data_IF_080223982020
#
_entry.id   IF_080223982020
#
_cell.length_a   1.000
_cell.length_b   1.000
_cell.length_c   1.000
_cell.angle_alpha   90.00
_cell.angle_beta   90.00
_cell.angle_gamma   90.00
#
_symmetry.space_group_name_H-M   'P 1'
#
loop_
_entity.id
_entity.type
_entity.pdbx_description
1 polymer ?
#
# COMPACT_ATOMS: atom_id res chain seq x y z
N UNK A 1 43.02 27.54 20.66
CA UNK A 1 42.26 28.08 19.53
C UNK A 1 42.20 26.27 18.94
N UNK A 2 41.10 26.00 19.03
CA UNK A 2 41.01 24.61 18.46
C UNK A 2 40.13 24.93 17.22
N UNK A 3 40.86 24.00 16.11
CA UNK A 3 39.91 24.56 15.03
C UNK A 3 38.16 23.95 14.93
N UNK A 4 37.61 24.12 14.27
CA UNK A 4 35.85 23.86 14.32
C UNK A 4 35.78 23.31 13.29
N UNK A 5 36.01 22.13 13.10
CA UNK A 5 35.60 21.26 11.17
C UNK A 5 34.43 21.66 10.95
N UNK A 6 34.01 21.79 9.32
CA UNK A 6 32.77 22.54 9.24
C UNK A 6 31.69 20.92 8.98
N UNK A 7 30.43 21.31 8.97
CA UNK A 7 29.45 20.14 9.51
C UNK A 7 28.96 20.15 8.54
N UNK A 8 29.17 18.68 7.59
CA UNK A 8 28.72 18.30 6.57
C UNK A 8 27.58 18.75 6.22
N UNK A 9 26.70 19.24 4.87
CA UNK A 9 25.19 19.45 4.99
C UNK A 9 24.81 18.30 4.73
N UNK A 10 23.51 18.25 5.41
CA UNK A 10 22.62 16.97 5.22
C UNK A 10 21.69 17.23 4.15
N UNK A 11 21.39 16.17 3.61
CA UNK A 11 20.49 16.40 2.37
C UNK A 11 18.93 16.70 2.89
N UNK A 12 18.59 17.88 1.59
CA UNK A 12 17.20 18.26 2.57
C UNK A 12 15.85 17.38 2.41
N UNK A 13 15.43 17.34 3.35
CA UNK A 13 14.32 16.27 3.66
C UNK A 13 12.73 16.74 2.62
N UNK A 14 12.27 16.04 1.72
CA UNK A 14 11.38 16.51 0.94
C UNK A 14 10.08 17.10 1.47
N UNK A 15 9.32 17.89 1.29
CA UNK A 15 8.24 18.49 2.85
C UNK A 15 6.62 17.51 2.64
N UNK A 16 7.03 16.87 1.92
CA UNK A 16 5.66 15.57 1.95
C UNK A 16 6.04 13.98 2.02
N UNK A 17 5.53 13.81 3.51
CA UNK A 17 5.76 12.22 4.64
C UNK A 17 5.65 11.09 4.00
N UNK A 18 6.46 10.64 2.77
CA UNK A 18 6.59 9.03 2.55
C UNK A 18 7.83 9.17 2.63
N UNK A 19 8.99 9.73 3.49
CA UNK A 19 10.34 9.74 3.83
C UNK A 19 10.34 8.06 4.89
N UNK A 20 9.83 7.17 4.78
CA UNK A 20 10.76 5.80 5.78
C UNK A 20 11.93 5.82 4.89
N UNK A 21 12.85 5.61 5.10
CA UNK A 21 13.99 5.39 4.89
C UNK A 21 14.11 3.92 4.11
N UNK A 22 13.88 4.06 2.52
CA UNK A 22 14.33 2.75 1.97
C UNK A 22 15.11 1.96 2.73
N UNK A 23 14.35 1.07 3.38
CA UNK A 23 15.53 0.05 3.96
C UNK A 23 16.25 -1.09 2.97
N UNK A 24 17.13 -0.73 2.03
CA UNK A 24 17.65 -1.80 1.66
C UNK A 24 18.42 -2.35 2.16
N UNK A 25 17.57 -3.63 2.82
CA UNK A 25 18.03 -4.58 3.15
C UNK A 25 19.06 -5.21 1.57
N UNK A 26 20.49 -5.20 2.07
CA UNK A 26 21.51 -5.48 1.15
C UNK A 26 21.03 -6.59 0.54
N UNK A 27 20.92 -6.73 -0.68
CA UNK A 27 20.30 -8.36 -1.74
C UNK A 27 21.62 -9.26 -1.23
N UNK A 28 21.20 -10.16 -0.62
CA UNK A 28 22.01 -11.37 -0.16
C UNK A 28 23.03 -11.91 -1.39
N UNK A 29 23.86 -11.30 -2.22
CA UNK A 29 24.52 -11.30 -3.38
C UNK A 29 25.29 -12.47 -2.87
N UNK A 30 24.55 -14.02 -2.88
CA UNK A 30 25.17 -15.14 -2.73
C UNK A 30 24.54 -15.83 -1.81
N UNK A 31 23.57 -16.10 -0.57
CA UNK A 31 22.98 -16.60 0.20
C UNK A 31 22.15 -17.69 -0.45
N UNK A 32 22.43 -18.69 -0.11
CA UNK A 32 21.30 -20.21 -0.14
C UNK A 32 20.36 -19.87 -0.13
N UNK A 33 19.33 -20.00 -1.09
CA UNK A 33 18.02 -19.66 -1.52
C UNK A 33 17.07 -20.52 -0.91
N UNK A 34 16.45 -20.29 -0.15
CA UNK A 34 15.58 -21.42 0.36
C UNK A 34 14.42 -21.86 0.42
N UNK A 35 14.42 -23.43 0.42
CA UNK A 35 14.27 -24.25 -0.87
C UNK A 35 11.96 -24.30 -0.80
N UNK A 36 11.79 -23.58 -0.02
CA UNK A 36 10.53 -23.55 -0.12
C UNK A 36 9.95 -21.81 -0.46
N UNK A 37 10.85 -21.45 -1.06
CA UNK A 37 10.59 -20.09 -1.58
C UNK A 37 9.60 -19.84 -2.82
N UNK A 38 8.71 -19.35 -3.11
CA UNK A 38 7.72 -19.26 -4.13
C UNK A 38 8.47 -18.30 -5.04
N UNK A 39 8.84 -18.79 -5.61
CA UNK A 39 9.78 -17.59 -6.92
C UNK A 39 8.91 -16.54 -7.51
N UNK A 40 7.93 -17.71 -8.24
CA UNK A 40 6.72 -17.17 -9.19
C UNK A 40 6.41 -16.09 -8.75
N UNK A 41 5.37 -16.64 -7.47
CA UNK A 41 4.92 -15.78 -6.71
C UNK A 41 5.93 -14.14 -5.61
N UNK A 42 7.20 -14.54 -5.13
CA UNK A 42 8.09 -13.31 -5.36
C UNK A 42 8.16 -12.34 -6.25
N UNK A 43 8.35 -12.96 -7.48
CA UNK A 43 8.74 -12.12 -8.81
C UNK A 43 6.99 -11.25 -8.71
N UNK A 44 6.21 -12.03 -8.91
CA UNK A 44 4.94 -11.07 -9.41
C UNK A 44 4.57 -10.01 -8.26
N UNK A 45 5.15 -10.15 -6.83
CA UNK A 45 4.44 -9.20 -5.55
C UNK A 45 5.61 -8.33 -5.87
N UNK A 46 7.26 -8.29 -6.07
CA UNK A 46 7.74 -7.36 -6.57
C UNK A 46 7.38 -6.77 -7.62
N UNK A 47 6.94 -7.24 -8.84
CA UNK A 47 6.49 -6.43 -10.31
C UNK A 47 5.61 -5.17 -9.42
N UNK A 48 4.23 -5.86 -8.70
CA UNK A 48 3.21 -5.19 -8.41
C UNK A 48 3.74 -3.98 -7.41
N UNK A 49 4.64 -4.38 -6.72
CA UNK A 49 5.06 -3.39 -5.94
C UNK A 49 5.68 -1.75 -6.20
N UNK A 50 6.95 -2.59 -7.88
CA UNK A 50 7.17 -1.45 -8.37
C UNK A 50 6.38 -1.02 -9.05
N UNK A 51 5.46 -1.52 -9.74
CA UNK A 51 4.18 -0.67 -10.35
C UNK A 51 3.82 0.43 -9.55
N UNK A 52 2.80 -0.16 -8.51
CA UNK A 52 2.87 1.10 -7.61
C UNK A 52 3.16 2.08 -7.26
N UNK A 53 4.41 1.47 -6.78
CA UNK A 53 5.70 3.12 -5.94
C UNK A 53 6.25 3.58 -7.29
N UNK A 54 6.17 2.73 -8.23
CA UNK A 54 6.83 4.09 -9.72
C UNK A 54 5.72 4.98 -10.14
N UNK A 55 4.52 4.16 -10.09
CA UNK A 55 3.50 5.54 -10.56
C UNK A 55 3.59 6.42 -9.48
N UNK A 56 3.59 6.60 -7.94
CA UNK A 56 3.68 7.62 -7.00
C UNK A 56 4.89 8.52 -7.45
N UNK A 57 6.14 7.75 -7.24
CA UNK A 57 7.42 8.26 -7.63
C UNK A 57 7.48 8.90 -8.54
N UNK A 58 6.87 8.89 -10.20
CA UNK A 58 6.78 9.78 -11.18
C UNK A 58 6.13 11.33 -10.84
N UNK A 59 5.05 10.98 -10.07
CA UNK A 59 3.95 12.70 -9.81
C UNK A 59 5.36 13.83 -9.43
N UNK A 60 6.06 13.71 -8.58
CA UNK A 60 6.77 14.93 -8.23
C UNK A 60 7.74 15.53 -9.80
N UNK A 61 8.84 14.27 -10.00
CA UNK A 61 9.44 15.13 -11.37
C UNK A 61 8.89 15.27 -12.04
N UNK A 62 7.28 14.90 -12.73
CA UNK A 62 6.72 15.28 -13.74
C UNK A 62 5.86 16.73 -13.14
N UNK A 63 5.50 16.65 -11.82
CA UNK A 63 4.87 18.41 -11.50
C UNK A 63 6.20 19.64 -11.34
N UNK A 64 7.92 18.98 -11.44
CA UNK A 64 8.68 20.15 -11.58
C UNK A 64 8.87 20.28 -12.89
N UNK A 65 8.66 19.22 -14.07
CA UNK A 65 8.52 20.14 -15.25
C UNK A 65 7.38 20.68 -15.74
N UNK A 66 6.26 20.59 -14.93
CA UNK A 66 5.14 21.77 -15.59
C UNK A 66 5.87 22.50 -15.17
N UNK A 67 6.58 22.45 -14.12
CA UNK A 67 6.13 24.46 -13.55
C UNK A 67 6.82 25.05 -13.98
N UNK A 68 8.17 24.08 -14.39
CA UNK A 68 9.27 24.71 -15.81
C UNK A 68 8.66 25.53 -17.00
N UNK A 69 7.74 24.71 -17.47
CA UNK A 69 7.03 24.97 -18.56
C UNK A 69 6.18 26.43 -18.64
N UNK A 70 5.74 26.76 -17.48
CA UNK A 70 4.61 27.98 -17.14
C UNK A 70 4.51 29.08 -18.16
N UNK A 71 5.50 29.64 -18.07
CA UNK A 71 5.80 30.57 -19.14
C UNK A 71 5.76 30.49 -20.74
N UNK A 72 5.68 29.40 -21.28
CA UNK A 72 5.29 28.78 -22.36
C UNK A 72 3.89 29.33 -22.70
N UNK A 73 4.16 29.73 -24.09
CA UNK A 73 2.73 30.16 -25.09
C UNK A 73 1.52 29.12 -24.84
N UNK A 74 2.60 27.60 -25.37
CA UNK A 74 1.67 26.46 -25.31
C UNK A 74 1.41 25.61 -23.81
N UNK A 75 1.58 25.92 -23.08
CA UNK A 75 1.76 25.63 -21.67
C UNK A 75 0.67 24.34 -21.26
N UNK A 76 -0.71 24.76 -21.17
CA UNK A 76 -1.60 23.67 -21.29
C UNK A 76 -1.17 22.44 -21.93
N UNK A 77 -1.08 22.44 -23.22
CA UNK A 77 -0.80 21.64 -24.21
C UNK A 77 0.39 20.62 -23.35
N UNK A 78 1.66 21.59 -23.16
CA UNK A 78 2.90 21.04 -22.91
C UNK A 78 2.58 20.22 -21.44
N UNK A 79 1.78 20.74 -20.54
CA UNK A 79 1.50 20.44 -19.25
C UNK A 79 0.66 18.95 -19.42
N UNK A 80 0.04 18.88 -19.91
CA UNK A 80 -0.90 17.44 -20.02
C UNK A 80 0.08 16.46 -20.64
N UNK A 81 0.99 16.77 -22.07
CA UNK A 81 1.53 16.06 -22.39
C UNK A 81 2.54 14.89 -21.42
N UNK A 82 3.40 16.28 -20.60
CA UNK A 82 4.35 15.33 -19.61
C UNK A 82 3.66 15.14 -18.48
N UNK A 83 2.38 14.94 -18.18
CA UNK A 83 1.15 14.43 -17.38
C UNK A 83 1.09 13.13 -18.01
N UNK A 84 0.74 12.41 -19.20
CA UNK A 84 0.52 11.64 -20.07
C UNK A 84 1.77 11.07 -19.66
N UNK A 85 2.62 11.11 -20.41
CA UNK A 85 3.96 10.85 -20.39
C UNK A 85 4.72 9.84 -18.70
N UNK A 86 3.94 10.75 -17.80
CA UNK A 86 4.35 10.04 -16.35
C UNK A 86 3.50 9.15 -16.22
N UNK A 87 2.16 9.70 -16.17
CA UNK A 87 0.84 8.74 -15.82
C UNK A 87 0.12 7.80 -16.25
N UNK A 88 0.66 7.76 -17.39
CA UNK A 88 0.19 6.58 -18.43
C UNK A 88 -1.17 7.86 -19.19
N UNK A 89 -1.88 7.53 -20.45
CA UNK A 89 -2.68 7.66 -21.45
C UNK A 89 -4.72 7.22 -20.74
N UNK A 90 -4.80 6.76 -19.54
CA UNK A 90 -5.90 6.56 -19.06
C UNK A 90 -6.64 7.47 -19.01
N UNK A 91 -8.34 7.32 -19.05
CA UNK A 91 -9.11 8.65 -18.95
C UNK A 91 -9.16 9.09 -17.74
N UNK A 92 -8.71 10.41 -17.18
CA UNK A 92 -8.66 10.79 -16.03
C UNK A 92 -7.00 11.19 -15.31
N UNK A 93 -6.52 11.00 -16.39
CA UNK A 93 -5.00 11.31 -16.48
C UNK A 93 -4.56 13.00 -16.54
N UNK A 94 -5.56 13.02 -17.04
CA UNK A 94 -5.48 14.66 -17.68
C UNK A 94 -5.46 15.67 -16.23
N UNK A 95 -5.10 16.91 -16.42
CA UNK A 95 -5.04 17.64 -14.97
C UNK A 95 -6.88 18.60 -15.37
N UNK A 96 -7.25 18.99 -14.73
CA UNK A 96 -8.53 19.33 -14.93
C UNK A 96 -8.23 20.99 -15.43
N UNK A 97 -9.12 21.35 -16.84
CA UNK A 97 -8.93 22.72 -16.91
C UNK A 97 -8.44 23.70 -16.52
N UNK A 98 -9.63 23.93 -15.39
CA UNK A 98 -9.04 24.75 -14.48
C UNK A 98 -8.01 25.17 -13.71
N UNK A 99 -7.07 24.10 -13.98
CA UNK A 99 -5.74 24.20 -13.20
C UNK A 99 -4.69 24.85 -14.14
N UNK A 100 -5.14 24.84 -15.67
CA UNK A 100 -3.92 25.18 -16.81
C UNK A 100 -4.15 26.86 -17.23
N UNK A 101 -5.88 27.05 -17.34
CA UNK A 101 -6.66 28.22 -17.39
C UNK A 101 -6.41 29.19 -16.76
N UNK A 102 -6.30 28.78 -15.32
CA UNK A 102 -5.92 30.11 -14.48
C UNK A 102 -4.36 30.39 -14.02
N UNK A 103 -3.77 29.33 -14.61
CA UNK A 103 -2.25 29.31 -14.26
C UNK A 103 -1.64 30.56 -14.91
N UNK A 104 -1.94 31.48 -15.92
CA UNK A 104 -0.87 32.71 -16.08
C UNK A 104 -1.43 34.18 -15.37
N UNK A 105 -2.76 33.65 -14.77
CA UNK A 105 -3.15 34.81 -13.71
C UNK A 105 -2.66 34.51 -12.08
N UNK A 106 -2.82 33.29 -11.42
CA UNK A 106 -2.47 32.97 -9.92
C UNK A 106 -1.17 32.04 -10.15
N UNK A 107 -0.51 31.62 -10.90
CA UNK A 107 0.44 31.18 -10.47
C UNK A 107 -0.72 29.21 -11.09
N UNK A 108 0.79 28.49 -11.64
CA UNK A 108 0.13 26.88 -11.14
C UNK A 108 0.10 26.29 -9.95
N UNK A 109 -1.27 26.25 -9.64
CA UNK A 109 -1.64 25.34 -8.63
C UNK A 109 -0.94 24.13 -8.41
N UNK A 110 0.66 23.80 -7.63
CA UNK A 110 1.08 22.17 -7.72
C UNK A 110 0.38 21.77 -7.03
N UNK A 111 -0.15 22.44 -5.69
CA UNK A 111 -0.63 21.63 -4.24
C UNK A 111 -2.17 20.66 -4.71
N UNK A 112 -3.30 21.40 -5.83
CA UNK A 112 -4.19 20.49 -6.40
C UNK A 112 -3.88 20.02 -7.58
N UNK A 113 -2.82 19.93 -8.55
CA UNK A 113 -1.98 19.44 -9.07
C UNK A 113 -1.51 18.13 -8.51
N UNK A 114 -0.74 17.92 -8.01
CA UNK A 114 -0.47 17.02 -6.74
C UNK A 114 -1.30 16.13 -5.94
N UNK A 115 -2.16 16.57 -5.56
CA UNK A 115 -3.69 15.96 -5.14
C UNK A 115 -4.34 15.37 -6.27
N UNK A 116 -4.59 15.82 -7.72
CA UNK A 116 -5.15 14.98 -8.38
C UNK A 116 -4.59 13.65 -9.17
N UNK A 117 -2.85 13.88 -9.33
CA UNK A 117 -1.80 13.03 -9.84
C UNK A 117 -1.96 11.98 -8.94
N UNK A 118 -2.11 12.19 -7.01
CA UNK A 118 -2.05 11.35 -6.51
C UNK A 118 -3.19 10.35 -6.41
N UNK A 119 -4.88 10.74 -6.60
CA UNK A 119 -5.74 10.44 -6.62
C UNK A 119 -6.16 9.37 -7.74
N UNK A 120 -5.44 9.96 -9.07
CA UNK A 120 -5.59 9.32 -10.25
C UNK A 120 -4.52 8.05 -10.23
N UNK A 121 -3.40 8.16 -9.49
CA UNK A 121 -2.48 7.03 -9.72
C UNK A 121 -2.84 5.80 -8.47
N UNK A 122 -3.84 5.83 -7.24
CA UNK A 122 -4.19 5.28 -6.66
C UNK A 122 -4.99 4.45 -7.29
N UNK A 123 -6.23 5.36 -8.29
CA UNK A 123 -7.33 4.78 -8.91
C UNK A 123 -6.58 3.85 -9.54
N UNK A 124 -5.67 3.97 -10.51
CA UNK A 124 -4.76 3.62 -11.46
C UNK A 124 -4.50 2.34 -10.59
N UNK A 125 -3.99 2.07 -9.30
CA UNK A 125 -2.84 0.91 -9.20
C UNK A 125 -4.06 0.29 -8.37
N UNK A 126 -5.59 0.68 -7.70
CA UNK A 126 -6.39 -0.01 -7.39
C UNK A 126 -7.02 -0.65 -8.49
N UNK A 127 -7.27 -0.41 -9.35
CA UNK A 127 -7.81 -0.80 -10.69
C UNK A 127 -7.48 -1.48 -11.42
N UNK A 128 -5.63 -2.16 -11.22
CA UNK A 128 -4.57 -2.93 -11.84
C UNK A 128 -4.99 -4.20 -10.51
N UNK A 129 -4.97 -3.64 -9.17
CA UNK A 129 -5.41 -5.02 -8.50
C UNK A 129 -6.20 -5.79 -7.98
N UNK A 130 -7.47 -5.03 -8.17
CA UNK A 130 -8.62 -5.95 -8.88
C UNK A 130 -8.52 -6.80 -10.06
N UNK A 131 -8.34 -6.15 -10.80
CA UNK A 131 -8.17 -6.96 -12.02
C UNK A 131 -7.13 -8.63 -11.51
N UNK A 132 -5.98 -8.24 -10.87
CA UNK A 132 -5.14 -8.77 -10.40
C UNK A 132 -5.74 -10.05 -9.65
N UNK A 133 -7.03 -9.70 -8.37
CA UNK A 133 -7.83 -10.27 -7.50
C UNK A 133 -8.65 -11.06 -8.45
N UNK A 134 -9.31 -10.51 -9.55
CA UNK A 134 -10.05 -11.68 -10.47
C UNK A 134 -9.39 -12.59 -11.19
N UNK A 135 -8.24 -12.35 -11.46
CA UNK A 135 -7.63 -13.50 -11.97
C UNK A 135 -7.26 -14.66 -11.16
N UNK A 136 -7.25 -14.89 -9.71
CA UNK A 136 -6.96 -15.47 -8.60
C UNK A 136 -8.03 -16.32 -8.02
N UNK A 137 -9.22 -16.30 -8.40
CA UNK A 137 -9.98 -16.86 -8.07
C UNK A 137 -9.83 -17.83 -7.27
N UNK A 138 -9.26 -19.06 -8.05
CA UNK A 138 -9.57 -20.53 -7.68
C UNK A 138 -8.39 -20.19 -6.39
N UNK A 139 -7.97 -19.60 -5.97
CA UNK A 139 -6.78 -20.03 -4.79
C UNK A 139 -7.47 -18.87 -3.32
N UNK A 140 -8.88 -18.25 -3.66
CA UNK A 140 -9.42 -17.85 -2.67
C UNK A 140 -10.32 -18.92 -2.12
N UNK A 141 -10.85 -19.92 -3.13
CA UNK A 141 -11.62 -21.04 -2.90
C UNK A 141 -11.19 -21.76 -1.68
N UNK A 142 -9.52 -22.25 -2.39
CA UNK A 142 -8.63 -23.26 -1.44
C UNK A 142 -8.36 -22.94 -0.48
N UNK A 143 -8.10 -21.74 0.25
CA UNK A 143 -7.59 -21.16 1.19
C UNK A 143 -9.10 -20.96 2.35
N UNK A 144 -10.31 -20.94 1.64
CA UNK A 144 -11.35 -21.01 2.62
C UNK A 144 -11.30 -22.26 3.22
N UNK A 145 -11.12 -23.52 2.58
CA UNK A 145 -11.25 -24.66 3.24
C UNK A 145 -9.63 -25.36 4.06
N UNK A 146 -8.78 -23.86 3.99
CA UNK A 146 -7.41 -24.54 4.69
C UNK A 146 -7.66 -23.71 6.34
N UNK A 147 -8.65 -22.87 6.40
CA UNK A 147 -8.88 -21.90 7.55
C UNK A 147 -9.80 -23.40 8.38
N UNK A 148 -10.30 -23.23 7.75
CA UNK A 148 -12.01 -24.37 8.26
C UNK A 148 -11.14 -25.35 8.50
N UNK A 149 -10.13 -26.29 7.81
CA UNK A 149 -9.23 -27.27 7.86
C UNK A 149 -8.54 -27.35 9.17
N UNK A 150 -8.14 -26.30 9.66
CA UNK A 150 -7.48 -25.17 10.82
C UNK A 150 -8.27 -25.32 12.31
N UNK A 151 -9.44 -25.43 11.66
CA UNK A 151 -10.79 -25.34 12.76
C UNK A 151 -10.99 -23.60 12.86
N UNK A 152 -10.85 -22.90 12.27
CA UNK A 152 -11.01 -21.01 12.20
C UNK A 152 -12.19 -21.01 11.00
N UNK A 153 -13.06 -20.60 11.76
CA UNK A 153 -14.13 -20.26 11.01
C UNK A 153 -14.05 -18.44 10.25
N UNK A 154 -13.16 -17.99 11.09
CA UNK A 154 -12.46 -16.14 10.96
C UNK A 154 -11.53 -15.66 11.29
N UNK A 155 -10.31 -15.28 10.68
CA UNK A 155 -8.95 -14.10 10.83
C UNK A 155 -9.04 -12.97 10.96
N UNK A 156 -9.12 -12.61 12.06
CA UNK A 156 -9.17 -10.88 12.61
C UNK A 156 -7.62 -10.72 12.86
N UNK A 157 -7.01 -9.93 11.75
CA UNK A 157 -5.21 -9.35 12.19
C UNK A 157 -5.89 -7.76 12.26
N UNK A 158 -5.22 -7.42 13.31
CA UNK A 158 -4.89 -6.24 13.85
C UNK A 158 -3.35 -5.86 14.42
N UNK A 159 -2.85 -5.50 13.12
CA UNK A 159 -1.07 -4.77 12.71
C UNK A 159 -1.23 -3.47 13.49
N UNK A 160 -0.19 -2.97 13.74
CA UNK A 160 0.34 -1.65 13.92
C UNK A 160 0.05 -0.66 12.46
N UNK A 161 -0.69 0.20 13.00
CA UNK A 161 -0.80 1.22 11.70
C UNK A 161 0.42 1.83 10.42
N UNK A 162 1.70 1.15 11.72
CA UNK A 162 2.93 1.34 10.23
C UNK A 162 2.79 0.80 8.63
N UNK A 163 3.33 1.75 8.25
CA UNK A 163 3.16 1.83 6.45
C UNK A 163 3.79 0.39 5.81
N UNK A 164 4.85 -0.05 7.22
CA UNK A 164 5.91 -1.45 6.41
C UNK A 164 5.14 -2.70 6.82
N UNK A 165 3.96 -2.32 7.86
CA UNK A 165 2.95 -3.60 7.69
C UNK A 165 1.74 -3.48 6.78
N UNK A 166 1.82 -2.64 5.84
CA UNK A 166 0.49 -2.66 4.67
C UNK A 166 0.82 -3.71 3.74
N UNK A 167 1.85 -4.09 3.58
CA UNK A 167 1.92 -5.36 2.99
C UNK A 167 1.47 -6.75 3.65
N UNK A 168 1.30 -6.62 5.14
CA UNK A 168 1.00 -8.16 5.91
C UNK A 168 0.60 -9.19 5.76
N UNK A 169 -0.97 -8.86 4.47
CA UNK A 169 -1.60 -10.17 4.59
C UNK A 169 -0.82 -10.91 3.03
N UNK A 170 -0.33 -10.23 1.85
CA UNK A 170 -0.52 -10.29 0.86
C UNK A 170 1.39 -10.60 0.82
N UNK A 171 2.53 -10.55 1.33
CA UNK A 171 3.75 -10.51 1.21
C UNK A 171 4.74 -11.00 2.67
N UNK A 172 4.07 -10.36 3.57
CA UNK A 172 4.72 -11.27 5.10
C UNK A 172 3.51 -12.95 5.20
N UNK A 173 2.69 -12.77 5.50
CA UNK A 173 1.98 -14.12 5.98
C UNK A 173 1.56 -14.26 4.69
N UNK A 174 1.37 -13.95 3.23
CA UNK A 174 0.86 -15.14 2.15
C UNK A 174 -0.45 -15.37 2.78
N UNK A 175 -1.38 -14.62 3.07
CA UNK A 175 -2.65 -14.90 2.99
C UNK A 175 -3.28 -14.35 2.27
N UNK A 176 -4.43 -15.20 1.28
CA UNK A 176 -4.79 -14.47 0.34
C UNK A 176 -6.34 -13.76 0.58
N UNK A 177 -6.84 -13.18 -0.15
CA UNK A 177 -7.68 -12.28 0.61
C UNK A 177 -9.03 -13.05 0.56
N UNK A 178 -9.73 -13.00 1.34
CA UNK A 178 -10.67 -14.04 1.62
C UNK A 178 -11.96 -13.01 2.56
N UNK A 179 -13.38 -13.90 2.29
CA UNK A 179 -14.03 -12.72 3.20
C UNK A 179 -14.22 -12.96 4.63
N UNK A 180 -13.20 -14.34 4.85
CA UNK A 180 -12.86 -14.69 6.48
C UNK A 180 -11.65 -14.25 6.74
N UNK A 181 -11.22 -12.87 6.19
CA UNK A 181 -9.71 -12.92 6.50
C UNK A 181 -10.37 -10.92 7.00
N UNK A 182 -9.93 -10.48 8.03
CA UNK A 182 -10.03 -9.25 8.19
C UNK A 182 -8.80 -8.63 8.56
N UNK A 183 -8.49 -7.45 8.22
CA UNK A 183 -7.76 -6.89 8.43
C UNK A 183 -8.40 -5.01 9.19
N UNK A 184 -7.37 -5.20 10.26
CA UNK A 184 -7.70 -3.88 11.09
C UNK A 184 -6.70 -3.50 11.52
N UNK A 185 -5.80 -1.86 11.17
CA UNK A 185 -4.66 -1.72 12.22
C UNK A 185 -5.14 -0.61 12.79
N UNK A 186 -3.93 -0.37 13.84
CA UNK A 186 -4.09 0.85 15.03
C UNK A 186 -2.62 0.66 14.93
N UNK A 187 -2.78 1.92 16.17
CA UNK A 187 -1.50 2.51 16.48
C UNK A 187 -0.91 2.00 17.56
N UNK A 188 0.04 1.11 17.36
CA UNK A 188 0.78 0.03 18.58
C UNK A 188 -0.23 -1.06 18.75
N UNK A 189 -0.47 -1.71 17.88
CA UNK A 189 -1.99 -2.66 17.27
C UNK A 189 -2.86 -2.45 18.60
N UNK A 190 -3.63 -1.98 19.60
CA UNK A 190 -4.45 -1.20 20.18
C UNK A 190 -5.25 -1.07 19.47
N UNK A 191 -6.07 -2.33 19.21
CA UNK A 191 -7.31 -2.53 18.24
C UNK A 191 -7.99 -2.75 18.98
N UNK A 192 -9.78 -2.00 19.09
CA UNK A 192 -10.77 -1.70 19.68
C UNK A 192 -11.42 -3.19 19.94
N UNK A 193 -11.45 -3.44 21.43
CA UNK A 193 -12.11 -4.80 21.20
C UNK A 193 -13.55 -4.94 20.97
N UNK A 194 -14.47 -3.33 22.00
CA UNK A 194 -15.41 -3.55 21.46
C UNK A 194 -15.81 -3.55 19.70
N UNK A 195 -15.53 -3.06 19.03
CA UNK A 195 -15.93 -3.34 17.80
C UNK A 195 -15.18 -4.91 17.32
N UNK A 196 -13.96 -5.81 18.01
CA UNK A 196 -14.18 -7.11 17.96
C UNK A 196 -14.87 -7.66 17.93
N UNK A 197 -15.61 -7.62 19.71
CA UNK A 197 -16.52 -8.55 20.06
C UNK A 197 -17.91 -8.02 18.70
N UNK A 198 -18.88 -6.90 18.92
CA UNK A 198 -19.63 -7.10 17.59
C UNK A 198 -19.20 -7.73 16.56
N UNK A 199 -17.75 -8.04 16.18
CA UNK A 199 -17.66 -8.73 14.67
C UNK A 199 -17.56 -10.31 14.99
N UNK A 200 -17.16 -10.49 16.41
CA UNK A 200 -17.44 -11.66 16.46
C UNK A 200 -18.87 -12.13 16.98
N UNK A 201 -19.71 -11.67 17.53
CA UNK A 201 -21.12 -11.68 17.73
C UNK A 201 -22.37 -11.37 16.04
N UNK A 202 -21.54 -10.64 15.60
CA UNK A 202 -22.69 -11.07 13.97
C UNK A 202 -21.58 -12.15 13.22
N UNK A 203 -20.68 -12.78 13.39
CA UNK A 203 -20.04 -14.02 12.93
C UNK A 203 -20.88 -15.04 13.18
N UNK A 204 -20.83 -14.92 14.45
CA UNK A 204 -21.51 -16.42 15.13
C UNK A 204 -22.75 -16.24 15.12
N UNK A 205 -23.57 -15.13 15.01
CA UNK A 205 -25.17 -15.30 14.70
C UNK A 205 -25.49 -15.66 13.64
N UNK A 206 -24.64 -15.00 11.84
CA UNK A 206 -24.19 -15.87 11.31
C UNK A 206 -24.04 -17.64 10.75
N UNK A 207 -22.86 -17.85 11.50
CA UNK A 207 -23.13 -19.07 11.35
C UNK A 207 -24.64 -20.19 12.28
N UNK A 208 -24.66 -19.72 13.61
CA UNK A 208 -26.45 -20.04 13.30
C UNK A 208 -27.40 -20.11 12.88
N UNK A 209 -27.50 -18.92 12.15
CA UNK A 209 -28.74 -18.38 11.17
C UNK A 209 -28.83 -19.45 9.87
N UNK A 210 -27.45 -18.89 9.33
CA UNK A 210 -27.32 -19.48 7.74
C UNK A 210 -26.32 -20.04 7.47
N UNK A 211 -25.54 -20.84 8.64
CA UNK A 211 -24.35 -21.88 8.57
C UNK A 211 -23.54 -21.61 7.82
N UNK A 212 -23.30 -20.39 7.73
CA UNK A 212 -21.94 -20.05 6.54
C UNK A 212 -20.75 -19.21 7.78
N UNK A 213 -19.50 -19.30 7.51
CA UNK A 213 -19.13 -20.37 6.90
C UNK A 213 -19.51 -21.68 7.03
N UNK A 214 -19.53 -21.85 8.00
CA UNK A 214 -19.82 -23.17 8.70
C UNK A 214 -20.84 -23.56 9.98
N UNK A 215 -21.17 -24.76 10.21
CA UNK A 215 -22.43 -24.53 11.14
C UNK A 215 -21.62 -24.70 12.52
N UNK A 216 -22.26 -24.39 13.36
CA UNK A 216 -22.12 -24.29 14.98
C UNK A 216 -21.56 -25.14 15.67
N UNK A 217 -21.82 -26.24 14.95
CA UNK A 217 -21.25 -28.26 15.28
C UNK A 217 -20.02 -28.58 15.23
N UNK A 218 -19.59 -27.80 13.80
CA UNK A 218 -18.11 -27.70 13.23
C UNK A 218 -17.54 -27.83 14.10
N UNK A 219 -16.81 -27.73 15.28
CA UNK A 219 -16.05 -27.07 16.36
C UNK A 219 -15.14 -26.32 15.94
N UNK A 220 -15.48 -25.14 15.29
CA UNK A 220 -14.16 -24.39 14.61
C UNK A 220 -14.39 -23.05 15.87
N UNK A 221 -13.20 -21.87 16.07
CA UNK A 221 -13.48 -20.57 16.59
C UNK A 221 -12.98 -19.82 15.84
N UNK A 222 -12.96 -18.51 16.20
CA UNK A 222 -12.85 -17.59 15.89
C UNK A 222 -11.32 -16.90 16.29
N UNK A 223 -10.30 -16.56 15.17
CA UNK A 223 -9.07 -16.22 15.61
C UNK A 223 -8.53 -14.70 15.54
N UNK A 224 -8.32 -14.63 16.78
CA UNK A 224 -7.10 -12.95 16.76
C UNK A 224 -6.31 -12.99 16.78
N UNK A 225 -5.51 -12.64 15.76
CA UNK A 225 -4.11 -12.08 15.93
C UNK A 225 -3.83 -10.56 15.61
N UNK A 226 -2.99 -10.67 16.48
CA UNK A 226 -2.51 -9.26 17.15
C UNK A 226 -0.78 -8.76 16.68
N UNK A 227 -0.68 -7.90 15.48
CA UNK A 227 0.70 -7.85 15.04
C UNK A 227 1.70 -6.68 15.43
N UNK A 228 2.63 -7.08 16.22
CA UNK A 228 3.56 -5.91 16.34
C UNK A 228 4.96 -5.98 15.74
N UNK A 229 5.51 -4.98 15.88
CA UNK A 229 6.74 -4.92 15.29
C UNK A 229 8.13 -4.32 15.70
N UNK A 230 9.20 -4.83 15.60
CA UNK A 230 10.18 -3.81 16.20
C UNK A 230 11.44 -3.76 14.46
N UNK A 231 12.79 -2.84 14.90
CA UNK A 231 13.82 -2.80 13.79
C UNK A 231 15.12 -3.39 14.41
N UNK A 232 15.17 -4.68 13.85
CA UNK A 232 16.85 -5.11 14.36
C UNK A 232 18.03 -4.52 14.16
N UNK A 233 17.83 -3.55 13.10
CA UNK A 233 19.37 -2.51 12.61
C UNK A 233 19.00 -1.42 13.90
N UNK A 234 18.14 -0.38 14.09
CA UNK A 234 17.63 0.13 14.78
C UNK A 234 16.85 0.22 15.47
N UNK A 235 16.92 -0.61 16.82
CA UNK A 235 15.66 -0.93 17.51
C UNK A 235 15.40 0.47 18.94
N UNK A 236 16.02 1.52 18.84
CA UNK A 236 15.55 2.47 19.67
C UNK A 236 15.14 3.81 18.68
N UNK A 237 15.20 3.97 17.01
CA UNK A 237 14.39 4.97 16.56
C UNK A 237 13.73 4.49 15.41
N UNK A 238 13.80 2.93 14.85
CA UNK A 238 12.76 2.59 14.04
C UNK A 238 11.80 1.36 14.29
N UNK A 239 11.13 1.73 15.59
CA UNK A 239 10.63 0.99 16.18
C UNK A 239 9.01 0.52 15.49
#
# INVERSE_FOLDING_TARGET
>A
MAAVAPRAAQPAAAPFGLGTRQGSLPARLGGDRHVLADRAANARLAQCEESVKGRFARIVPALQRVVALQATADFAERAQGVVRDALGCAPGCELPARLLDDAWATGFDVKAAYAHCVFHALSAATDQFARDIREQVEVVQDTRNFFLDCGFHTVDISPCADGRLKGLSRYILRLPLSSFTWRKAYAGALFDVEVDVRNWTATELRRFREGVPSTVDAGTRYLKVAVYHFSSSDPAHEG
#
